data_IF_614662724694
#
_entry.id   IF_614662724694
#
_cell.length_a   1.000
_cell.length_b   1.000
_cell.length_c   1.000
_cell.angle_alpha   90.00
_cell.angle_beta   90.00
_cell.angle_gamma   90.00
#
_symmetry.space_group_name_H-M   'P 1'
#
loop_
_entity.id
_entity.type
_entity.pdbx_description
1 polymer ?
#
# COMPACT_ATOMS: atom_id res chain seq x y z
N UNK A 1 35.79 -2.85 -17.84
CA UNK A 1 34.62 -3.20 -17.10
C UNK A 1 34.61 -2.40 -15.60
N UNK A 2 33.76 -1.40 -15.82
CA UNK A 2 33.93 -0.26 -14.66
C UNK A 2 32.84 -1.45 -13.55
N UNK A 3 33.22 -1.82 -12.72
CA UNK A 3 32.45 -1.99 -11.20
C UNK A 3 31.48 -0.90 -10.40
N UNK A 4 30.56 -0.64 -11.07
CA UNK A 4 29.77 0.37 -10.24
C UNK A 4 30.30 0.05 -8.79
N UNK A 5 30.61 0.33 -7.78
CA UNK A 5 30.78 1.07 -6.49
C UNK A 5 28.73 0.84 -5.72
N UNK A 6 28.70 -0.14 -5.45
CA UNK A 6 27.15 -0.38 -5.06
C UNK A 6 27.29 1.00 -3.48
N UNK A 7 26.20 2.25 -3.73
CA UNK A 7 26.40 2.66 -2.18
C UNK A 7 26.04 1.83 -0.84
N UNK A 8 26.76 2.36 0.22
CA UNK A 8 26.18 1.75 1.14
C UNK A 8 25.13 1.95 1.79
N UNK A 9 24.50 0.93 1.70
CA UNK A 9 22.69 1.46 2.61
C UNK A 9 23.13 2.68 4.02
N UNK A 10 21.98 3.27 3.91
CA UNK A 10 22.49 4.50 4.85
C UNK A 10 21.06 4.33 5.57
N UNK A 11 21.61 4.46 7.13
CA UNK A 11 20.23 4.04 8.52
C UNK A 11 19.21 4.73 8.27
N UNK A 12 17.90 4.56 8.40
CA UNK A 12 16.85 5.65 8.31
C UNK A 12 17.00 6.68 9.48
N UNK A 13 17.79 7.88 9.35
CA UNK A 13 17.72 8.56 10.07
C UNK A 13 16.67 9.77 9.46
N UNK A 14 16.47 10.35 10.78
CA UNK A 14 14.79 11.67 10.27
C UNK A 14 14.94 12.28 9.26
N UNK A 15 16.25 12.74 8.82
CA UNK A 15 16.54 13.61 7.75
C UNK A 15 17.31 12.81 6.22
N UNK A 16 16.53 11.82 6.02
CA UNK A 16 17.15 11.51 4.45
C UNK A 16 16.56 12.02 3.51
N UNK A 17 17.37 12.57 2.77
CA UNK A 17 17.83 13.40 1.55
C UNK A 17 16.52 13.09 0.62
N UNK A 18 15.99 12.12 0.57
CA UNK A 18 14.97 11.01 -0.75
C UNK A 18 13.71 11.68 0.48
N UNK A 19 13.88 11.80 1.75
CA UNK A 19 12.78 12.11 2.48
C UNK A 19 11.61 13.62 1.90
N UNK A 20 12.92 14.57 2.37
CA UNK A 20 12.60 16.17 2.07
C UNK A 20 12.38 16.39 1.21
N UNK A 21 13.36 15.31 -0.08
CA UNK A 21 12.28 15.89 -1.38
C UNK A 21 11.03 15.47 -1.80
N UNK A 22 10.71 13.95 -0.80
CA UNK A 22 9.38 13.84 -1.18
C UNK A 22 8.54 15.03 -0.12
N UNK A 23 8.41 15.30 0.72
CA UNK A 23 8.02 15.98 1.41
C UNK A 23 8.14 17.69 0.34
N UNK A 24 8.81 17.83 0.11
CA UNK A 24 8.71 19.10 -0.99
C UNK A 24 7.73 19.19 -1.62
N UNK A 25 7.80 17.90 -2.81
CA UNK A 25 6.73 17.81 -3.66
C UNK A 25 5.35 16.96 -3.71
N UNK A 26 4.96 16.79 -1.89
CA UNK A 26 3.81 15.87 -1.69
C UNK A 26 2.35 16.72 -2.10
N UNK A 27 2.68 18.33 -2.10
CA UNK A 27 1.40 19.00 -2.61
C UNK A 27 1.30 19.05 -3.84
N UNK A 28 2.07 18.67 -4.99
CA UNK A 28 1.58 18.71 -5.91
C UNK A 28 1.76 17.31 -6.44
N UNK A 29 1.34 15.69 -5.73
CA UNK A 29 1.25 14.63 -6.16
C UNK A 29 0.07 14.59 -6.52
N UNK A 30 -0.46 14.16 -7.49
CA UNK A 30 -1.99 13.34 -7.88
C UNK A 30 -1.99 12.24 -7.13
N UNK A 31 -1.62 12.08 -6.45
CA UNK A 31 -2.02 10.18 -5.76
C UNK A 31 -2.38 10.70 -4.11
N UNK A 32 -1.99 11.57 -3.80
CA UNK A 32 -2.23 12.32 -2.30
C UNK A 32 -1.52 10.88 -1.51
N UNK A 33 -0.55 10.50 -1.76
CA UNK A 33 -0.13 9.69 -0.73
C UNK A 33 1.26 10.35 -0.45
N UNK A 34 0.61 10.40 1.41
CA UNK A 34 1.99 10.94 2.17
C UNK A 34 3.05 10.39 2.26
N UNK A 35 3.91 11.66 1.43
CA UNK A 35 5.17 11.40 1.86
C UNK A 35 6.02 10.33 2.38
N UNK A 36 5.87 10.34 4.28
CA UNK A 36 6.40 9.34 4.69
C UNK A 36 6.36 8.16 4.26
N UNK A 37 4.96 7.80 4.10
CA UNK A 37 4.56 6.26 3.53
C UNK A 37 5.47 6.01 2.33
N UNK A 38 5.12 7.02 1.22
CA UNK A 38 6.06 6.91 0.07
C UNK A 38 7.46 6.15 0.14
N UNK A 39 7.91 6.94 1.61
CA UNK A 39 9.18 6.84 1.28
C UNK A 39 9.45 5.53 2.04
N UNK A 40 8.32 4.87 2.72
CA UNK A 40 8.73 3.57 3.47
C UNK A 40 8.11 2.18 2.23
N UNK A 41 7.06 2.75 1.41
CA UNK A 41 7.26 1.89 0.75
C UNK A 41 8.09 1.87 -1.03
N UNK A 42 9.24 2.77 -1.11
CA UNK A 42 10.55 2.71 -1.74
C UNK A 42 11.52 2.03 -0.84
N UNK A 43 11.61 2.34 0.59
CA UNK A 43 12.05 1.18 0.93
C UNK A 43 11.76 -0.16 1.18
N UNK A 44 10.43 -0.39 1.56
CA UNK A 44 9.93 -1.88 1.05
C UNK A 44 10.17 -2.84 0.28
N UNK A 45 10.12 -1.88 -1.47
CA UNK A 45 10.84 -2.24 -2.50
C UNK A 45 12.32 -2.51 -2.51
N UNK A 46 13.05 -1.69 -2.24
CA UNK A 46 14.16 -1.52 -1.89
C UNK A 46 14.66 -3.00 -1.26
N UNK A 47 14.04 -2.98 0.05
CA UNK A 47 14.25 -4.58 0.75
C UNK A 47 13.58 -5.76 -0.13
N UNK A 48 12.60 -5.69 -1.12
CA UNK A 48 11.85 -6.99 -1.89
C UNK A 48 13.12 -7.00 -3.13
N UNK A 49 13.46 -6.25 -3.24
CA UNK A 49 14.47 -6.35 -4.61
C UNK A 49 15.98 -6.72 -4.34
N UNK A 50 16.39 -6.67 -2.81
CA UNK A 50 18.26 -7.09 -2.86
C UNK A 50 18.41 -8.83 -2.50
N UNK A 51 19.10 -8.68 -3.74
CA UNK A 51 20.00 -10.22 -3.17
C UNK A 51 20.75 -10.68 -2.31
N UNK A 52 21.11 -9.72 -1.00
CA UNK A 52 21.50 -9.65 -0.11
C UNK A 52 20.53 -10.23 1.35
N UNK A 53 21.14 -10.43 1.96
CA UNK A 53 20.60 -10.93 4.13
C UNK A 53 20.38 -9.44 3.98
N UNK A 54 19.02 -9.51 4.12
CA UNK A 54 18.73 -8.16 4.85
C UNK A 54 18.86 -7.76 6.09
N UNK A 55 19.32 -6.35 6.51
CA UNK A 55 19.56 -6.01 8.01
C UNK A 55 18.03 -5.78 8.49
N UNK A 56 18.46 -6.81 9.55
CA UNK A 56 17.62 -7.12 10.78
C UNK A 56 16.96 -6.00 11.22
N UNK A 57 17.52 -4.59 11.33
CA UNK A 57 17.21 -3.52 12.08
C UNK A 57 16.55 -2.45 10.79
N UNK A 58 16.65 -3.19 9.53
CA UNK A 58 15.64 -2.78 8.52
C UNK A 58 14.21 -2.67 8.17
N UNK A 59 13.68 -4.30 8.65
CA UNK A 59 12.40 -4.15 8.71
C UNK A 59 12.24 -3.75 9.99
N UNK A 60 12.71 -3.78 11.04
CA UNK A 60 12.45 -3.12 12.67
C UNK A 60 11.71 -1.63 12.56
N UNK A 61 12.95 -0.57 11.61
CA UNK A 61 12.83 0.54 11.19
C UNK A 61 11.90 0.86 9.98
N UNK A 62 11.09 -0.36 9.36
CA UNK A 62 10.22 0.11 8.39
C UNK A 62 8.64 0.19 9.44
N UNK A 63 8.50 -0.88 10.11
CA UNK A 63 7.30 -0.87 11.12
C UNK A 63 7.11 -0.09 12.10
N UNK A 64 8.25 0.62 12.72
CA UNK A 64 8.67 1.62 13.39
C UNK A 64 8.08 2.82 12.41
N UNK A 65 8.17 3.56 11.14
CA UNK A 65 7.84 4.37 11.17
C UNK A 65 6.27 4.21 10.20
N UNK A 66 5.80 3.23 10.12
CA UNK A 66 4.11 2.73 10.28
C UNK A 66 3.33 3.22 11.16
N UNK A 67 4.08 2.67 12.37
CA UNK A 67 3.34 2.89 13.66
C UNK A 67 3.38 3.85 14.37
N UNK A 68 4.32 4.81 13.73
CA UNK A 68 4.76 6.17 14.59
C UNK A 68 3.98 7.24 13.06
N UNK A 69 3.63 6.82 12.26
CA UNK A 69 2.74 7.87 11.15
C UNK A 69 1.82 8.30 11.59
N UNK A 70 0.97 9.14 12.07
CA UNK A 70 0.32 9.69 12.20
C UNK A 70 -1.02 10.63 11.22
N UNK A 71 -1.84 9.97 10.78
CA UNK A 71 -2.64 10.29 9.77
C UNK A 71 -3.10 11.51 10.13
N UNK A 72 -3.62 11.64 11.30
CA UNK A 72 -4.59 13.20 11.84
C UNK A 72 -3.39 14.29 11.77
N UNK A 73 -1.77 13.94 12.31
CA UNK A 73 -1.43 14.97 12.34
C UNK A 73 -1.11 15.27 10.86
N UNK A 74 -1.14 14.75 9.81
CA UNK A 74 -0.64 14.81 8.72
C UNK A 74 -1.26 15.70 7.67
N UNK A 75 -3.27 14.69 7.95
CA UNK A 75 -4.03 16.00 7.79
C UNK A 75 -4.42 16.64 7.89
N UNK A 76 -4.31 17.11 8.92
CA UNK A 76 -4.30 18.79 9.90
C UNK A 76 -2.96 19.64 9.15
N UNK A 77 -1.76 18.96 9.03
CA UNK A 77 -0.63 19.43 8.18
C UNK A 77 -1.38 20.04 6.75
N UNK A 78 -1.69 19.22 6.17
CA UNK A 78 -1.47 19.56 4.35
C UNK A 78 -3.09 20.09 4.22
N UNK A 79 -4.23 20.15 4.92
CA UNK A 79 -5.55 20.83 4.26
C UNK A 79 -6.11 21.83 5.44
N UNK A 80 -5.48 22.33 6.47
CA UNK A 80 -6.65 22.73 7.62
C UNK A 80 -7.42 22.26 8.12
N UNK A 81 -8.43 22.45 8.79
CA UNK A 81 -9.64 21.92 9.39
C UNK A 81 -10.68 21.36 8.59
N UNK A 82 -10.94 21.92 7.33
CA UNK A 82 -11.84 21.97 6.53
C UNK A 82 -12.07 21.10 5.44
N UNK A 83 -10.61 20.82 5.07
CA UNK A 83 -10.37 19.75 4.20
C UNK A 83 -10.13 18.30 5.13
N UNK A 84 -9.88 18.09 6.58
CA UNK A 84 -9.24 17.42 7.18
C UNK A 84 -9.53 15.76 7.20
N UNK A 85 -11.11 15.79 6.93
CA UNK A 85 -11.76 14.58 6.96
C UNK A 85 -11.53 13.83 5.66
N UNK A 86 -11.09 14.23 4.41
CA UNK A 86 -10.70 13.33 3.34
C UNK A 86 -9.48 13.04 3.17
N UNK A 87 -8.57 14.01 3.46
CA UNK A 87 -7.26 13.63 3.63
C UNK A 87 -7.11 12.66 4.95
N UNK A 88 -7.58 12.54 5.74
CA UNK A 88 -7.52 11.75 7.21
C UNK A 88 -7.63 10.33 6.47
N UNK A 89 -8.64 10.23 6.18
CA UNK A 89 -9.04 9.08 5.19
C UNK A 89 -8.07 8.04 4.07
N UNK A 90 -7.94 9.16 3.28
CA UNK A 90 -7.21 9.33 2.51
C UNK A 90 -5.82 8.47 2.98
N UNK A 91 -4.85 9.06 4.01
CA UNK A 91 -3.98 8.55 5.14
C UNK A 91 -4.07 7.20 5.60
N UNK A 92 -5.26 7.11 5.96
CA UNK A 92 -5.49 5.99 6.82
C UNK A 92 -5.58 4.57 5.29
N UNK A 93 -6.33 5.21 4.03
CA UNK A 93 -5.62 3.80 3.21
C UNK A 93 -4.55 3.44 2.92
N UNK A 94 -3.76 4.90 2.74
CA UNK A 94 -2.44 4.47 2.27
C UNK A 94 -1.54 3.96 3.33
N UNK A 95 -1.90 4.20 4.62
CA UNK A 95 -1.28 3.84 5.85
C UNK A 95 -1.61 1.64 5.74
N UNK A 96 -2.65 1.78 5.44
CA UNK A 96 -2.73 0.25 5.97
C UNK A 96 -2.35 -0.41 4.73
N UNK A 97 -2.65 0.23 3.32
CA UNK A 97 -1.97 -0.65 2.21
C UNK A 97 -0.53 -0.38 2.26
N UNK A 98 0.20 0.35 2.41
CA UNK A 98 1.90 0.27 2.56
C UNK A 98 2.14 -0.91 3.60
N UNK A 99 1.39 -1.20 5.15
CA UNK A 99 1.26 -2.04 6.00
C UNK A 99 1.44 -3.63 5.32
N UNK A 100 0.12 -3.41 5.12
CA UNK A 100 -0.06 -5.07 4.37
C UNK A 100 0.53 -5.49 3.31
N UNK A 101 1.15 -4.52 2.38
CA UNK A 101 2.04 -4.77 1.21
C UNK A 101 3.40 -4.90 1.84
N UNK A 102 4.24 -4.60 3.08
CA UNK A 102 4.72 -4.71 3.92
C UNK A 102 4.97 -6.15 4.11
N UNK A 103 3.95 -6.40 4.88
CA UNK A 103 4.01 -7.76 6.01
C UNK A 103 4.11 -8.66 4.33
N UNK A 104 2.91 -8.71 3.42
CA UNK A 104 3.02 -9.79 2.05
C UNK A 104 4.23 -10.07 1.39
N UNK A 105 5.55 -9.05 1.64
CA UNK A 105 6.73 -8.73 0.40
C UNK A 105 7.92 -9.52 1.77
N UNK A 106 8.13 -8.32 2.22
CA UNK A 106 9.36 -9.06 3.33
C UNK A 106 9.41 -10.16 4.15
N UNK A 107 10.23 -10.67 4.43
CA UNK A 107 10.27 -12.19 5.26
C UNK A 107 9.87 -11.70 6.82
N UNK A 108 9.19 -11.56 7.15
CA UNK A 108 9.04 -11.01 8.45
C UNK A 108 9.02 -12.59 9.42
N UNK A 109 9.98 -12.44 10.38
CA UNK A 109 10.19 -13.77 11.35
C UNK A 109 9.63 -13.76 12.45
N UNK A 110 7.91 -13.00 12.35
CA UNK A 110 7.46 -12.74 13.46
C UNK A 110 6.94 -14.33 14.42
N UNK A 111 7.40 -14.45 15.09
CA UNK A 111 6.86 -16.13 15.55
C UNK A 111 5.32 -16.76 15.41
N UNK A 112 4.39 -16.12 14.53
CA UNK A 112 3.32 -16.63 14.18
C UNK A 112 2.58 -16.05 12.94
N UNK A 113 2.16 -16.49 11.64
CA UNK A 113 1.69 -16.38 10.60
C UNK A 113 0.06 -16.07 11.20
N UNK A 114 -0.42 -16.87 12.26
CA UNK A 114 -1.60 -15.97 12.85
C UNK A 114 -1.56 -14.36 13.63
N UNK A 115 -0.40 -14.00 13.62
CA UNK A 115 -0.24 -12.79 14.46
C UNK A 115 0.14 -11.83 13.23
N UNK A 116 0.14 -12.22 11.96
CA UNK A 116 0.18 -11.55 10.91
C UNK A 116 -1.21 -11.29 9.92
N UNK A 117 -1.67 -12.71 10.49
CA UNK A 117 -3.18 -12.32 9.71
C UNK A 117 -4.15 -11.52 10.73
N UNK A 118 -3.51 -11.55 11.95
CA UNK A 118 -4.86 -11.05 12.81
C UNK A 118 -4.64 -9.31 12.58
N UNK A 119 -3.20 -8.93 12.36
CA UNK A 119 -2.30 -7.37 11.85
C UNK A 119 -3.34 -7.07 10.68
N UNK A 120 -3.27 -8.14 9.20
CA UNK A 120 -3.76 -7.75 8.09
C UNK A 120 -5.43 -7.83 8.22
N UNK A 121 -6.22 -8.62 8.98
CA UNK A 121 -7.44 -8.90 9.31
C UNK A 121 -8.16 -7.41 9.68
N UNK A 122 -7.02 -6.64 11.01
CA UNK A 122 -7.67 -5.46 11.97
C UNK A 122 -7.44 -4.14 10.85
N UNK A 123 -6.52 -3.96 9.78
CA UNK A 123 -6.09 -3.13 8.99
C UNK A 123 -7.45 -3.04 8.11
N UNK A 124 -7.53 -4.37 7.42
CA UNK A 124 -8.89 -4.21 6.29
C UNK A 124 -9.85 -3.79 6.92
N UNK A 125 -10.49 -4.29 7.89
CA UNK A 125 -12.04 -3.65 8.11
C UNK A 125 -11.86 -2.38 8.49
N UNK A 126 -11.21 -1.60 9.15
CA UNK A 126 -10.76 -0.28 9.61
C UNK A 126 -10.88 0.16 7.87
N UNK A 127 -10.06 0.04 7.25
CA UNK A 127 -9.82 0.48 5.54
C UNK A 127 -10.77 0.44 4.83
N UNK A 128 -11.62 -0.30 4.55
CA UNK A 128 -12.84 -0.74 3.57
C UNK A 128 -13.99 0.17 4.33
N UNK A 129 -14.08 0.50 5.82
CA UNK A 129 -14.65 2.09 6.06
C UNK A 129 -14.09 3.25 5.79
N UNK A 130 -13.39 3.39 5.51
CA UNK A 130 -12.08 4.70 4.95
C UNK A 130 -12.67 4.84 3.26
N UNK A 131 -12.52 3.81 2.60
CA UNK A 131 -12.71 3.16 1.18
C UNK A 131 -14.07 3.35 0.61
N UNK A 132 -15.39 3.12 1.24
CA UNK A 132 -16.40 3.29 1.05
C UNK A 132 -16.59 4.61 1.17
N UNK A 133 -15.90 5.77 2.27
CA UNK A 133 -16.84 6.93 2.87
C UNK A 133 -15.52 8.13 1.77
N UNK A 134 -14.45 7.36 0.86
CA UNK A 134 -14.12 8.45 0.04
C UNK A 134 -15.05 9.12 -1.05
N UNK A 135 -15.09 10.23 -1.24
CA UNK A 135 -15.95 10.89 -2.05
C UNK A 135 -15.68 10.36 -3.73
N UNK A 136 -15.65 10.10 -4.54
CA UNK A 136 -15.25 10.06 -5.77
C UNK A 136 -15.38 11.50 -6.67
N UNK A 137 -15.49 12.15 -6.15
CA UNK A 137 -15.38 13.64 -6.61
C UNK A 137 -14.00 14.31 -5.65
N UNK A 138 -13.14 14.05 -4.73
CA UNK A 138 -12.32 14.26 -4.19
C UNK A 138 -11.32 14.24 -5.42
N UNK A 139 -10.08 15.01 -5.47
CA UNK A 139 -9.41 15.41 -6.37
C UNK A 139 -8.32 14.28 -6.26
N UNK A 140 -8.13 13.14 -5.26
CA UNK A 140 -6.85 12.34 -5.03
C UNK A 140 -7.79 11.10 -5.24
N UNK A 141 -9.33 11.17 -5.44
CA UNK A 141 -9.67 9.52 -5.74
C UNK A 141 -9.03 8.81 -6.52
N UNK A 142 -8.12 9.34 -7.58
CA UNK A 142 -7.02 8.77 -8.66
C UNK A 142 -6.13 7.56 -7.87
N UNK A 143 -5.84 8.49 -7.24
CA UNK A 143 -4.67 7.97 -6.14
C UNK A 143 -5.13 6.44 -5.56
N UNK A 144 -6.24 6.23 -5.07
CA UNK A 144 -6.47 5.24 -3.82
C UNK A 144 -6.38 3.82 -4.91
N UNK A 145 -6.16 3.93 -6.42
CA UNK A 145 -6.31 2.55 -7.37
C UNK A 145 -5.29 1.42 -6.88
N UNK A 146 -3.73 2.00 -6.06
CA UNK A 146 -2.61 1.17 -5.88
C UNK A 146 -3.20 1.08 -4.37
N UNK A 147 -3.66 1.57 -3.73
CA UNK A 147 -3.65 1.21 -2.01
C UNK A 147 -5.52 -0.28 -2.09
N UNK A 148 -6.31 0.52 -3.04
CA UNK A 148 -7.26 -0.31 -2.84
C UNK A 148 -6.93 -1.68 -3.57
N UNK A 149 -5.90 -1.68 -4.45
CA UNK A 149 -5.91 -3.12 -5.03
C UNK A 149 -4.81 -4.22 -3.74
N UNK A 150 -3.90 -3.27 -2.75
CA UNK A 150 -3.19 -4.24 -2.05
C UNK A 150 -4.24 -4.69 -1.05
N UNK A 151 -5.21 -3.39 -0.69
CA UNK A 151 -6.51 -3.91 0.33
C UNK A 151 -7.48 -5.05 0.06
N UNK A 152 -7.65 -4.97 -1.27
CA UNK A 152 -8.71 -5.89 -2.04
C UNK A 152 -7.99 -7.24 -2.41
N UNK A 153 -6.61 -7.47 -2.94
CA UNK A 153 -5.97 -8.66 -2.46
C UNK A 153 -6.49 -9.39 -1.03
N UNK A 154 -6.75 -9.01 -0.05
CA UNK A 154 -6.67 -9.11 1.38
C UNK A 154 -8.09 -9.37 1.54
N UNK A 155 -9.20 -9.63 0.60
CA UNK A 155 -10.56 -9.73 0.96
C UNK A 155 -10.76 -10.83 0.91
N UNK A 156 -11.59 -11.79 1.85
CA UNK A 156 -12.07 -12.94 2.08
C UNK A 156 -13.99 -13.25 1.97
N UNK A 157 -14.50 -12.51 2.11
CA UNK A 157 -15.78 -12.10 2.55
C UNK A 157 -16.31 -11.76 0.87
N UNK A 158 -17.55 -12.18 0.33
CA UNK A 158 -18.44 -11.77 -0.33
C UNK A 158 -18.51 -10.37 -0.24
N UNK A 159 -19.24 -9.87 0.84
CA UNK A 159 -19.26 -8.23 1.17
C UNK A 159 -18.18 -7.62 1.12
N UNK A 160 -17.08 -8.27 1.46
CA UNK A 160 -16.13 -7.01 1.00
C UNK A 160 -15.66 -7.12 -0.09
N UNK A 161 -15.54 -8.10 -1.09
CA UNK A 161 -15.39 -8.46 -2.36
C UNK A 161 -16.42 -7.30 -3.04
N UNK A 162 -17.76 -6.95 -3.10
CA UNK A 162 -18.67 -6.58 -3.51
C UNK A 162 -18.19 -5.02 -3.39
N UNK A 163 -18.24 -4.42 -1.91
CA UNK A 163 -17.96 -3.12 -1.73
C UNK A 163 -16.35 -2.91 -2.93
N UNK A 164 -15.13 -3.42 -2.82
CA UNK A 164 -14.57 -3.24 -3.47
C UNK A 164 -14.73 -3.40 -5.15
N UNK A 165 -14.99 -3.87 -5.55
CA UNK A 165 -15.65 -4.07 -6.78
C UNK A 165 -16.51 -2.50 -7.31
N UNK A 166 -17.27 -2.20 -6.52
CA UNK A 166 -17.95 -0.69 -6.66
C UNK A 166 -16.64 -0.11 -6.14
N UNK A 167 -15.94 0.26 -5.69
CA UNK A 167 -14.74 1.78 -5.72
C UNK A 167 -14.03 1.18 -7.39
N UNK A 168 -13.49 0.21 -7.61
CA UNK A 168 -13.01 0.06 -9.05
C UNK A 168 -13.81 1.03 -10.16
N UNK A 169 -15.34 0.09 -9.74
CA UNK A 169 -16.37 0.91 -11.10
C UNK A 169 -16.34 1.96 -11.18
N UNK A 170 -16.06 2.85 -10.15
CA UNK A 170 -16.22 4.47 -9.35
C UNK A 170 -15.16 5.02 -10.26
N UNK A 171 -13.81 4.27 -9.72
CA UNK A 171 -12.50 4.55 -10.33
C UNK A 171 -12.12 4.57 -12.11
N UNK A 172 -12.94 3.51 -12.39
CA UNK A 172 -13.24 3.09 -13.90
C UNK A 172 -14.33 4.55 -15.06
N UNK A 173 -15.36 4.50 -14.26
CA UNK A 173 -16.14 5.54 -14.72
C UNK A 173 -15.63 7.03 -14.89
N UNK A 174 -14.58 7.65 -13.37
CA UNK A 174 -13.80 8.94 -13.36
C UNK A 174 -12.79 8.79 -14.62
N UNK A 175 -11.79 7.59 -14.79
CA UNK A 175 -10.57 7.62 -15.61
C UNK A 175 -10.34 6.92 -16.69
N UNK A 176 -11.76 6.04 -17.04
CA UNK A 176 -11.38 5.01 -18.41
C UNK A 176 -9.91 4.25 -18.32
N UNK A 177 -9.05 4.11 -17.14
CA UNK A 177 -7.90 3.90 -17.30
C UNK A 177 -7.72 2.07 -17.72
N UNK A 178 -7.27 2.04 -18.51
CA UNK A 178 -6.44 -0.04 -18.49
C UNK A 178 -6.68 -0.65 -17.12
N UNK A 179 -5.46 0.27 -16.52
CA UNK A 179 -5.28 -0.29 -15.38
C UNK A 179 -6.43 -0.19 -14.38
N UNK A 180 -7.14 0.16 -14.31
CA UNK A 180 -8.30 -0.32 -13.29
C UNK A 180 -9.16 -1.06 -13.60
N UNK A 181 -9.20 -1.92 -14.66
CA UNK A 181 -9.99 -2.79 -15.22
C UNK A 181 -9.38 -4.15 -15.26
N UNK A 182 -7.66 -3.73 -15.28
CA UNK A 182 -6.73 -5.07 -14.96
C UNK A 182 -6.36 -5.54 -13.66
N UNK A 183 -6.60 -4.47 -12.88
CA UNK A 183 -5.83 -4.27 -11.65
C UNK A 183 -7.85 -5.54 -11.06
N UNK A 184 -8.40 -5.11 -11.55
CA UNK A 184 -9.51 -6.04 -10.88
C UNK A 184 -9.90 -7.22 -11.25
N UNK A 185 -9.75 -7.67 -12.77
CA UNK A 185 -9.25 -9.03 -13.44
C UNK A 185 -8.42 -9.83 -12.42
N UNK A 186 -7.40 -9.01 -11.93
CA UNK A 186 -5.86 -9.47 -11.61
C UNK A 186 -6.72 -10.23 -9.77
N UNK A 187 -7.36 -9.14 -9.22
CA UNK A 187 -8.34 -9.56 -7.82
C UNK A 187 -9.13 -10.49 -7.94
N UNK A 188 -9.57 -10.64 -9.31
CA UNK A 188 -10.66 -12.31 -9.75
C UNK A 188 -10.22 -13.07 -9.44
N UNK A 189 -8.82 -13.17 -10.59
CA UNK A 189 -8.09 -14.34 -10.16
C UNK A 189 -7.43 -14.77 -9.21
N UNK A 190 -7.29 -13.63 -8.29
CA UNK A 190 -6.05 -14.30 -7.05
C UNK A 190 -7.68 -14.49 -5.74
N UNK A 191 -8.79 -14.03 -5.93
CA UNK A 191 -9.91 -14.67 -5.26
C UNK A 191 -10.55 -15.72 -5.38
N UNK A 192 -10.48 -16.37 -7.12
CA UNK A 192 -10.39 -17.71 -7.49
C UNK A 192 -9.68 -18.46 -7.39
N UNK A 193 -8.41 -18.37 -6.90
CA UNK A 193 -7.56 -19.13 -6.75
C UNK A 193 -7.30 -19.51 -4.76
N UNK A 194 -7.73 -18.16 -4.26
CA UNK A 194 -8.09 -19.07 -2.90
C UNK A 194 -8.96 -19.20 -2.19
N UNK A 195 -9.85 -19.30 -3.29
CA UNK A 195 -11.10 -20.05 -2.89
C UNK A 195 -10.70 -21.87 -3.06
N UNK A 196 -10.38 -21.60 -4.22
CA UNK A 196 -9.74 -23.37 -4.54
C UNK A 196 -8.90 -23.75 -3.87
N UNK A 197 -7.59 -23.10 -3.28
CA UNK A 197 -6.42 -23.76 -2.72
C UNK A 197 -6.54 -23.74 -1.46
N UNK A 198 -7.43 -23.05 -0.97
CA UNK A 198 -7.49 -22.36 0.78
C UNK A 198 -6.24 -20.97 1.05
N UNK A 199 -6.67 -20.48 1.86
CA UNK A 199 -6.03 -19.06 2.37
C UNK A 199 -4.69 -18.86 2.67
N UNK A 200 -3.70 -20.15 3.16
CA UNK A 200 -2.45 -20.05 3.60
C UNK A 200 -1.17 -19.18 2.75
N UNK A 201 -1.74 -18.91 1.20
CA UNK A 201 -0.43 -18.22 0.27
C UNK A 201 -0.97 -17.24 0.20
N UNK A 202 0.29 -16.31 0.21
CA UNK A 202 0.46 -14.88 0.13
C UNK A 202 -0.46 -14.53 -1.48
N UNK A 203 -0.72 -13.58 -1.67
CA UNK A 203 -1.25 -13.01 -2.67
C UNK A 203 -0.29 -12.56 -3.68
N UNK A 204 0.66 -12.02 -3.03
CA UNK A 204 1.96 -11.56 -4.34
C UNK A 204 2.19 -12.48 -5.13
N UNK A 205 2.81 -13.97 -4.05
CA UNK A 205 2.65 -15.36 -5.25
C UNK A 205 1.91 -15.68 -6.40
N UNK A 206 0.73 -15.15 -6.39
CA UNK A 206 -0.21 -15.22 -7.05
C UNK A 206 0.42 -14.44 -8.18
N UNK A 207 0.50 -13.27 -7.81
CA UNK A 207 0.84 -12.33 -8.89
C UNK A 207 2.08 -12.63 -9.32
N UNK A 208 2.92 -12.87 -8.81
CA UNK A 208 4.03 -13.65 -10.06
C UNK A 208 4.14 -14.38 -10.38
N UNK A 209 3.08 -15.43 -10.24
CA UNK A 209 2.82 -16.72 -11.47
C UNK A 209 2.21 -16.37 -12.44
N UNK A 210 1.11 -15.06 -12.10
CA UNK A 210 0.53 -14.70 -13.42
C UNK A 210 1.29 -14.26 -14.88
N UNK A 211 2.98 -14.02 -14.27
CA UNK A 211 3.67 -14.02 -15.30
C UNK A 211 3.57 -12.41 -15.94
N UNK A 212 2.67 -11.48 -15.59
CA UNK A 212 2.72 -10.55 -16.35
C UNK A 212 3.18 -9.27 -15.74
N UNK A 213 3.78 -8.23 -16.38
CA UNK A 213 4.23 -6.76 -15.31
C UNK A 213 2.83 -6.36 -15.54
N UNK A 214 2.70 -6.05 -13.96
CA UNK A 214 1.33 -5.57 -13.87
C UNK A 214 1.85 -4.18 -13.14
N UNK A 215 1.80 -3.27 -13.90
CA UNK A 215 2.35 -1.85 -13.27
C UNK A 215 0.75 -1.33 -13.03
N UNK A 216 0.22 -1.10 -11.77
CA UNK A 216 -0.64 -0.02 -11.16
C UNK A 216 -0.14 1.30 -10.94
N UNK A 217 1.05 1.69 -11.00
CA UNK A 217 1.44 3.09 -10.67
C UNK A 217 1.31 3.87 -11.82
#
# INVERSE_FOLDING_TARGET
MIVEAKQPYQPLCSTSPTLDILKRSESQTWTGCPATLLYVLSLVNAAASGSHEMPPDLIDNIFSHLQNFSAIKWAVACAGIHYMKPRYRLACIWQAAVEIYALQVLPVSFDSDVFNEGRISNSLDSTLHHLKSIDPADVHYKGILWPAFVIAAEARTMSQRVLITGVFQNLWALWRCHNVTNALKVLEKIWARRAMEGSSRRWIEYVYELGEDWMFI
#
